data_IF_383120973873
#
_entry.id   IF_383120973873
#
_cell.length_a   1.000
_cell.length_b   1.000
_cell.length_c   1.000
_cell.angle_alpha   90.00
_cell.angle_beta   90.00
_cell.angle_gamma   90.00
#
_symmetry.space_group_name_H-M   'P 1'
#
loop_
_entity.id
_entity.type
_entity.pdbx_description
1 polymer ?
#
# COMPACT_ATOMS: atom_id res chain seq x y z
N UNK A 1 -50.35 -20.43 -2.86
CA UNK A 1 -50.10 -18.75 -3.03
C UNK A 1 -48.89 -18.53 -1.29
N UNK A 2 -47.73 -17.90 -1.73
CA UNK A 2 -46.81 -17.85 -1.27
C UNK A 2 -46.19 -17.14 -0.17
N UNK A 3 -46.08 -17.48 1.22
CA UNK A 3 -45.80 -16.98 2.55
C UNK A 3 -44.70 -16.09 2.61
N UNK A 4 -45.18 -14.83 2.68
CA UNK A 4 -43.94 -13.81 2.81
C UNK A 4 -43.11 -13.81 4.07
N UNK A 5 -42.38 -14.23 4.03
CA UNK A 5 -41.31 -14.13 6.38
C UNK A 5 -40.58 -12.68 6.00
N UNK A 6 -40.90 -11.99 6.20
CA UNK A 6 -40.09 -10.65 6.18
C UNK A 6 -38.92 -10.93 7.52
N UNK A 7 -37.49 -11.27 7.02
CA UNK A 7 -36.09 -11.39 7.98
C UNK A 7 -35.80 -10.31 8.00
N UNK A 8 -35.98 -9.95 9.35
CA UNK A 8 -35.28 -8.61 10.04
C UNK A 8 -33.77 -8.90 10.21
N UNK A 9 -32.86 -7.88 9.11
CA UNK A 9 -31.64 -8.19 9.48
C UNK A 9 -31.00 -7.42 10.88
N UNK A 10 -30.59 -8.10 12.07
CA UNK A 10 -30.36 -7.93 12.65
C UNK A 10 -29.02 -7.09 12.90
N UNK A 11 -29.01 -5.43 13.18
CA UNK A 11 -27.98 -4.79 12.95
C UNK A 11 -27.53 -5.07 14.55
N UNK A 12 -25.87 -5.59 14.71
CA UNK A 12 -25.37 -6.32 15.07
C UNK A 12 -24.75 -4.33 15.43
N UNK A 13 -24.48 -3.72 16.80
CA UNK A 13 -24.06 -2.77 17.20
C UNK A 13 -22.50 -2.48 16.65
N UNK A 14 -22.24 -1.52 15.66
CA UNK A 14 -20.81 -1.13 14.92
C UNK A 14 -20.38 -0.89 16.54
N UNK A 15 -19.11 -0.62 16.85
CA UNK A 15 -18.10 -0.74 17.98
C UNK A 15 -17.73 0.60 18.14
N UNK A 16 -18.53 1.43 19.22
CA UNK A 16 -18.03 2.91 19.33
C UNK A 16 -16.86 3.40 19.38
N UNK A 17 -16.36 4.41 18.88
CA UNK A 17 -15.04 5.04 19.25
C UNK A 17 -14.30 4.87 20.36
N UNK A 18 -13.16 4.67 20.63
CA UNK A 18 -12.37 4.90 21.65
C UNK A 18 -12.26 6.22 22.35
N UNK A 19 -12.51 6.52 23.34
CA UNK A 19 -12.50 7.62 24.14
C UNK A 19 -11.12 8.29 23.89
N UNK A 20 -10.68 9.57 23.89
CA UNK A 20 -9.34 10.15 23.97
C UNK A 20 -8.22 9.90 25.11
N UNK A 21 -7.51 8.97 24.81
CA UNK A 21 -6.57 8.95 26.08
C UNK A 21 -5.58 7.58 26.30
N UNK A 22 -6.10 6.76 25.06
CA UNK A 22 -5.04 5.95 25.14
C UNK A 22 -3.58 5.57 24.12
N UNK A 23 -2.87 4.88 24.87
CA UNK A 23 -1.94 5.19 23.69
C UNK A 23 -2.05 4.58 22.17
N UNK A 24 -1.57 5.44 21.47
CA UNK A 24 -1.95 5.02 19.93
C UNK A 24 -1.47 3.79 19.54
N UNK A 25 -0.02 3.49 19.89
CA UNK A 25 0.33 2.38 19.55
C UNK A 25 -0.49 1.05 19.92
N UNK A 26 -0.75 1.27 21.08
CA UNK A 26 -1.98 0.08 22.17
C UNK A 26 -2.95 0.07 20.85
N UNK A 27 -3.72 1.28 20.47
CA UNK A 27 -4.91 1.58 20.14
C UNK A 27 -4.99 0.98 18.50
N UNK A 28 -3.77 0.94 17.95
CA UNK A 28 -3.57 0.89 16.70
C UNK A 28 -3.38 -0.74 16.51
N UNK A 29 -2.31 -1.31 17.88
CA UNK A 29 -2.11 -2.96 17.84
C UNK A 29 -4.04 -3.59 18.50
N UNK A 30 -4.50 -3.37 19.12
CA UNK A 30 -5.90 -4.00 19.30
C UNK A 30 -6.74 -3.97 18.15
N UNK A 31 -6.41 -2.53 17.90
CA UNK A 31 -7.58 -2.55 16.30
C UNK A 31 -7.09 -3.56 14.99
N UNK A 32 -6.02 -3.37 14.71
CA UNK A 32 -5.09 -4.66 13.75
C UNK A 32 -5.37 -5.95 14.42
N UNK A 33 -4.80 -6.34 15.13
CA UNK A 33 -5.43 -7.22 16.07
C UNK A 33 -7.39 -7.87 16.29
N UNK A 34 -7.48 -7.12 16.02
CA UNK A 34 -9.35 -7.38 16.24
C UNK A 34 -9.92 -7.47 14.94
N UNK A 35 -9.17 -6.60 14.12
CA UNK A 35 -9.43 -6.70 12.53
C UNK A 35 -8.78 -8.31 11.57
N UNK A 36 -7.44 -8.31 12.00
CA UNK A 36 -6.67 -10.15 11.51
C UNK A 36 -7.88 -11.01 12.62
N UNK A 37 -7.93 -10.57 14.20
CA UNK A 37 -8.66 -11.88 14.22
C UNK A 37 -9.73 -11.99 13.54
N UNK A 38 -11.14 -10.74 13.34
CA UNK A 38 -11.88 -10.89 12.12
C UNK A 38 -11.37 -11.43 11.25
N UNK A 39 -10.62 -11.27 10.22
CA UNK A 39 -10.05 -12.16 9.31
C UNK A 39 -10.16 -13.21 9.32
N UNK A 40 -9.49 -13.58 10.57
CA UNK A 40 -9.51 -15.52 10.95
C UNK A 40 -10.53 -15.90 10.58
N UNK A 41 -11.86 -15.27 11.52
CA UNK A 41 -13.04 -15.76 11.96
C UNK A 41 -14.14 -16.16 10.65
N UNK A 42 -13.37 -15.11 9.30
CA UNK A 42 -14.29 -15.49 8.22
C UNK A 42 -14.02 -16.25 7.30
N UNK A 43 -12.61 -16.98 7.26
CA UNK A 43 -12.03 -17.03 6.43
C UNK A 43 -10.86 -18.58 6.44
N UNK A 44 -11.40 -19.54 6.15
CA UNK A 44 -10.14 -20.95 6.11
C UNK A 44 -9.83 -20.21 4.70
N UNK A 45 -8.72 -19.66 4.64
CA UNK A 45 -8.28 -19.64 3.77
C UNK A 45 -7.32 -20.60 2.93
N UNK A 46 -8.65 -21.51 1.82
CA UNK A 46 -7.87 -22.87 0.90
C UNK A 46 -6.95 -21.91 -0.25
N UNK A 47 -6.05 -22.20 0.27
CA UNK A 47 -4.82 -21.85 -0.99
C UNK A 47 -4.85 -23.03 -1.85
N UNK A 48 -5.82 -22.77 -2.57
CA UNK A 48 -5.50 -23.60 -3.99
C UNK A 48 -4.98 -23.35 -5.10
N UNK A 49 -4.23 -22.21 -4.88
CA UNK A 49 -3.26 -21.67 -6.11
C UNK A 49 -1.96 -21.73 -5.69
N UNK A 50 -0.70 -22.40 -6.22
CA UNK A 50 0.47 -22.14 -5.82
C UNK A 50 0.47 -20.26 -6.28
N UNK A 51 1.06 -19.47 -5.39
CA UNK A 51 1.67 -18.23 -5.39
C UNK A 51 3.16 -17.64 -6.01
N UNK A 52 3.19 -17.09 -7.13
CA UNK A 52 4.34 -16.98 -8.05
C UNK A 52 5.52 -16.08 -6.86
N UNK A 53 4.86 -15.48 -6.46
CA UNK A 53 5.64 -13.88 -5.89
C UNK A 53 4.89 -13.84 -4.51
N UNK A 54 5.60 -13.63 -3.74
CA UNK A 54 5.20 -13.06 -2.52
C UNK A 54 4.13 -12.11 -2.39
N UNK A 55 3.08 -11.61 -2.05
CA UNK A 55 2.06 -10.46 -1.56
C UNK A 55 2.72 -9.21 -0.56
N UNK A 56 2.45 -8.47 -1.84
CA UNK A 56 3.08 -7.14 -1.42
C UNK A 56 2.36 -6.07 -1.20
N UNK A 57 2.39 -5.11 -0.16
CA UNK A 57 1.60 -3.66 -0.40
C UNK A 57 2.37 -2.49 -0.08
N UNK A 58 2.31 -1.59 -0.51
CA UNK A 58 2.97 0.29 -0.26
C UNK A 58 1.56 0.88 0.45
N UNK A 59 2.49 1.61 0.99
CA UNK A 59 1.54 2.57 1.84
C UNK A 59 2.24 3.52 2.04
N UNK A 60 1.16 5.27 2.16
CA UNK A 60 2.07 6.26 2.22
C UNK A 60 0.63 7.07 2.66
N UNK A 61 1.04 8.32 3.60
CA UNK A 61 0.26 9.08 4.04
C UNK A 61 1.08 9.76 5.00
N UNK A 62 0.60 10.90 5.36
CA UNK A 62 1.22 11.81 6.80
C UNK A 62 0.89 11.13 7.70
N UNK A 63 0.04 10.28 8.26
CA UNK A 63 -0.26 9.40 9.00
C UNK A 63 0.38 8.28 9.47
N UNK A 64 1.23 7.96 9.84
CA UNK A 64 2.28 6.64 10.24
C UNK A 64 1.22 5.46 10.14
N UNK A 65 0.43 5.36 11.15
CA UNK A 65 -0.62 4.40 11.57
C UNK A 65 -1.07 3.80 10.21
N UNK A 66 -1.67 5.18 9.40
CA UNK A 66 -2.56 5.13 8.66
C UNK A 66 -1.89 4.02 7.49
N UNK A 67 -0.62 5.06 7.15
CA UNK A 67 0.61 4.15 6.12
C UNK A 67 0.61 2.61 6.18
N UNK A 68 0.98 2.15 7.61
CA UNK A 68 1.20 0.76 7.88
C UNK A 68 0.24 0.25 7.35
N UNK A 69 -1.02 0.37 7.76
CA UNK A 69 -2.36 -0.48 7.55
C UNK A 69 -2.77 -0.16 6.22
N UNK A 70 -2.63 0.92 5.80
CA UNK A 70 -2.67 0.52 4.20
C UNK A 70 -1.42 -0.46 3.24
N UNK A 71 -0.38 -0.55 3.78
CA UNK A 71 0.52 -1.52 3.05
C UNK A 71 -0.03 -2.86 3.61
N UNK A 72 -0.30 -3.08 4.78
CA UNK A 72 -1.17 -4.20 4.82
C UNK A 72 -1.59 -4.98 4.68
N UNK A 73 -2.83 -4.09 4.14
CA UNK A 73 -4.26 -4.33 3.56
C UNK A 73 -4.27 -4.54 2.25
N UNK A 74 -2.85 -3.86 1.58
CA UNK A 74 -2.67 -4.02 -0.02
C UNK A 74 -1.69 -5.76 0.00
N UNK A 75 -1.32 -5.86 1.39
CA UNK A 75 -0.38 -7.26 0.98
C UNK A 75 -1.74 -8.13 0.89
N UNK A 76 -2.67 -8.34 1.60
CA UNK A 76 -3.49 -9.17 2.23
C UNK A 76 -4.87 -9.24 0.94
N UNK A 77 -4.80 -7.96 0.11
CA UNK A 77 -6.09 -8.42 -0.98
C UNK A 77 -5.43 -9.34 -2.17
N UNK A 78 -4.10 -9.56 -2.66
CA UNK A 78 -3.68 -10.36 -3.77
C UNK A 78 -4.32 -11.85 -2.76
N UNK A 79 -4.44 -12.21 -1.68
CA UNK A 79 -5.00 -13.19 -0.82
C UNK A 79 -6.25 -13.53 -1.04
N UNK A 80 -6.83 -12.34 -0.86
CA UNK A 80 -8.60 -12.76 -1.00
C UNK A 80 -9.34 -12.39 -2.44
N UNK A 81 -8.40 -11.91 -3.38
CA UNK A 81 -8.80 -11.57 -5.12
C UNK A 81 -8.02 -12.89 -5.58
N UNK A 82 -7.56 -13.57 -5.58
CA UNK A 82 -6.55 -14.48 -5.58
C UNK A 82 -6.97 -14.97 -7.21
N UNK A 83 -6.81 -14.85 -8.26
CA UNK A 83 -7.48 -15.81 -9.29
C UNK A 83 -6.63 -16.01 -10.20
N UNK A 84 -6.91 -17.25 -11.60
CA UNK A 84 -6.06 -17.70 -12.52
C UNK A 84 -5.42 -16.45 -13.27
N UNK A 85 -6.60 -15.81 -13.48
CA UNK A 85 -6.02 -14.06 -14.53
C UNK A 85 -4.86 -13.52 -13.78
N UNK A 86 -5.12 -12.95 -12.42
CA UNK A 86 -4.22 -12.64 -11.26
C UNK A 86 -2.51 -13.24 -11.57
N UNK A 87 -2.61 -14.76 -11.48
CA UNK A 87 -1.45 -15.49 -11.97
C UNK A 87 -0.57 -15.14 -13.50
N UNK A 88 -1.86 -15.39 -14.09
CA UNK A 88 -1.37 -15.13 -15.03
C UNK A 88 -0.64 -13.76 -15.62
N UNK A 89 -1.33 -12.71 -15.06
CA UNK A 89 -0.94 -11.33 -15.46
C UNK A 89 0.77 -11.64 -14.68
N UNK A 90 0.96 -12.33 -13.35
CA UNK A 90 2.29 -12.22 -13.04
C UNK A 90 3.24 -13.03 -13.84
N UNK A 91 2.85 -13.86 -13.55
CA UNK A 91 4.23 -14.55 -15.11
C UNK A 91 3.93 -13.81 -16.27
N UNK A 92 3.28 -13.13 -16.54
CA UNK A 92 3.64 -12.55 -17.60
C UNK A 92 4.16 -11.17 -17.59
N UNK A 93 4.23 -10.41 -16.19
CA UNK A 93 5.30 -9.80 -15.87
C UNK A 93 6.92 -10.24 -16.09
N UNK A 94 6.77 -11.28 -15.51
CA UNK A 94 8.02 -12.26 -15.38
C UNK A 94 8.71 -12.34 -16.38
N UNK A 95 7.69 -13.16 -17.50
CA UNK A 95 8.23 -13.01 -19.02
C UNK A 95 8.92 -12.21 -19.32
N UNK A 96 8.39 -10.91 -19.47
CA UNK A 96 9.15 -9.99 -19.63
C UNK A 96 10.18 -9.58 -19.52
N UNK A 97 10.71 -9.86 -18.14
CA UNK A 97 11.62 -9.52 -18.03
C UNK A 97 12.95 -10.89 -17.71
N UNK A 98 12.46 -12.36 -18.67
CA UNK A 98 13.71 -13.28 -18.46
C UNK A 98 14.63 -12.99 -18.55
N UNK A 99 15.08 -11.91 -19.95
CA UNK A 99 16.42 -11.43 -20.32
C UNK A 99 16.88 -10.75 -18.56
N UNK A 100 16.88 -10.86 -18.22
CA UNK A 100 16.83 -8.92 -17.04
C UNK A 100 16.92 -9.99 -15.96
N UNK A 101 18.26 -10.46 -15.30
CA UNK A 101 17.53 -11.56 -13.73
C UNK A 101 17.32 -10.24 -12.99
N UNK A 102 18.22 -9.34 -13.07
CA UNK A 102 18.23 -7.89 -12.03
C UNK A 102 16.83 -7.54 -11.77
N UNK A 103 16.26 -7.09 -13.10
CA UNK A 103 14.80 -6.67 -13.12
C UNK A 103 13.55 -7.55 -12.77
N UNK A 104 14.12 -9.38 -12.89
CA UNK A 104 13.02 -9.70 -12.52
C UNK A 104 13.24 -10.44 -10.71
N UNK A 105 14.29 -10.42 -10.22
CA UNK A 105 14.67 -10.53 -9.04
C UNK A 105 14.02 -9.01 -8.44
N UNK A 106 14.43 -7.86 -8.62
CA UNK A 106 13.22 -6.39 -8.41
C UNK A 106 12.09 -6.80 -8.43
N UNK A 107 11.48 -7.29 -9.46
CA UNK A 107 10.20 -7.38 -10.11
C UNK A 107 9.53 -8.48 -8.22
N UNK A 108 10.09 -9.21 -8.77
CA UNK A 108 9.92 -10.24 -7.29
C UNK A 108 9.76 -9.78 -6.14
N UNK A 109 10.69 -8.65 -5.58
CA UNK A 109 10.95 -8.54 -4.43
C UNK A 109 10.60 -8.99 -3.29
N UNK A 110 11.36 -10.27 -3.17
CA UNK A 110 11.33 -11.38 -2.77
C UNK A 110 11.83 -10.31 -0.90
N UNK A 111 10.38 -10.47 0.21
CA UNK A 111 10.88 -9.81 1.02
C UNK A 111 11.55 -10.92 2.57
N UNK A 112 10.64 -11.96 2.33
CA UNK A 112 11.72 -13.09 3.12
C UNK A 112 13.32 -13.24 2.96
N UNK A 113 13.93 -13.68 2.07
CA UNK A 113 15.30 -13.39 1.09
C UNK A 113 16.01 -12.17 1.56
N UNK A 114 15.32 -10.48 1.27
CA UNK A 114 15.91 -9.65 2.07
C UNK A 114 15.82 -9.29 3.57
N UNK A 115 14.82 -10.23 4.33
CA UNK A 115 15.17 -10.34 5.86
C UNK A 115 15.80 -11.43 6.23
N UNK A 116 16.26 -12.89 5.59
CA UNK A 116 17.28 -13.44 6.02
C UNK A 116 18.49 -12.98 5.47
N UNK A 117 18.95 -12.25 4.56
CA UNK A 117 19.99 -11.39 4.11
C UNK A 117 20.20 -10.15 4.91
N UNK A 118 19.63 -9.51 5.33
CA UNK A 118 19.58 -8.19 6.39
C UNK A 118 19.67 -7.31 5.60
N UNK A 119 19.51 -7.60 4.64
CA UNK A 119 18.87 -6.27 3.28
C UNK A 119 17.72 -5.30 3.91
N UNK A 120 17.67 -4.97 5.27
CA UNK A 120 16.70 -3.86 5.88
C UNK A 120 17.41 -2.71 6.88
N UNK A 121 16.70 -1.68 7.09
CA UNK A 121 17.09 -0.80 8.18
C UNK A 121 15.59 -0.94 9.05
N UNK A 122 16.24 -0.90 10.28
CA UNK A 122 15.21 -1.08 11.42
C UNK A 122 14.70 0.00 11.83
N UNK A 123 13.57 0.73 11.74
CA UNK A 123 13.27 1.77 12.51
C UNK A 123 12.17 1.75 13.12
N UNK A 124 12.44 2.68 14.69
CA UNK A 124 11.42 2.75 15.34
C UNK A 124 10.46 3.49 14.92
N UNK A 125 8.77 2.38 15.02
CA UNK A 125 7.74 3.52 14.86
C UNK A 125 7.24 4.36 15.95
N UNK A 126 7.88 4.56 17.47
CA UNK A 126 7.13 5.75 18.19
C UNK A 126 8.52 7.30 17.06
N UNK A 127 9.40 6.99 16.57
CA UNK A 127 10.33 8.33 16.01
C UNK A 127 9.76 8.83 14.60
N UNK A 128 8.73 7.46 14.07
CA UNK A 128 8.41 8.36 12.80
C UNK A 128 7.07 9.45 13.16
N UNK A 129 7.66 10.26 11.79
CA UNK A 129 6.96 11.51 11.71
C UNK A 129 5.89 11.74 11.55
N UNK A 130 4.39 12.18 12.22
CA UNK A 130 3.39 11.65 12.00
C UNK A 130 2.57 13.19 11.95
N UNK A 131 1.62 13.38 11.29
CA UNK A 131 0.84 14.81 11.20
C UNK A 131 -0.94 13.90 11.52
N UNK A 132 -1.03 13.98 12.79
CA UNK A 132 -2.18 13.85 13.10
C UNK A 132 -3.46 15.03 13.01
N UNK A 133 -4.34 14.96 12.68
CA UNK A 133 -5.75 16.14 13.14
C UNK A 133 -5.27 17.48 12.34
N UNK A 134 -5.16 17.18 11.07
CA UNK A 134 -4.98 18.56 10.23
C UNK A 134 -6.06 18.35 9.54
N UNK A 135 -6.90 19.88 9.20
CA UNK A 135 -7.41 19.62 7.80
C UNK A 135 -6.74 18.94 6.37
N UNK A 136 -8.07 19.27 5.85
CA UNK A 136 -7.17 18.67 4.44
C UNK A 136 -6.54 19.81 2.77
N UNK A 137 -6.84 21.00 3.79
CA UNK A 137 -5.87 21.93 3.13
C UNK A 137 -4.62 22.15 3.75
N UNK A 138 -4.82 22.18 4.88
CA UNK A 138 -3.25 22.19 5.89
C UNK A 138 -2.57 20.62 5.49
N UNK A 139 -3.19 19.54 5.42
CA UNK A 139 -2.66 18.23 5.03
C UNK A 139 -1.83 18.32 3.47
N UNK A 140 -2.99 18.91 2.41
CA UNK A 140 -2.42 19.24 0.82
C UNK A 140 -1.10 20.36 0.74
N UNK A 141 -1.27 21.04 1.67
CA UNK A 141 -0.25 22.28 1.61
C UNK A 141 0.93 21.51 2.18
N UNK A 142 0.72 20.79 2.95
CA UNK A 142 1.94 20.27 3.64
C UNK A 142 2.70 19.50 2.42
N UNK A 143 1.79 18.65 2.20
CA UNK A 143 2.33 17.92 1.28
C UNK A 143 3.10 18.24 0.19
N UNK A 144 2.74 19.46 -0.57
CA UNK A 144 2.88 20.48 -1.94
C UNK A 144 4.34 20.92 -1.17
N UNK A 145 4.77 21.39 0.17
CA UNK A 145 5.74 22.45 0.76
C UNK A 145 6.69 21.32 0.45
N UNK A 146 6.34 19.89 1.19
CA UNK A 146 7.49 18.65 0.85
C UNK A 146 7.86 18.43 -0.54
N UNK A 147 6.98 18.57 -1.52
CA UNK A 147 7.18 17.77 -2.54
C UNK A 147 8.58 19.19 -3.20
N UNK A 148 8.07 20.44 -3.04
CA UNK A 148 8.79 21.16 -3.50
C UNK A 148 10.37 21.89 -2.70
N UNK A 149 10.44 21.52 -1.28
CA UNK A 149 11.34 21.43 -0.71
C UNK A 149 12.70 20.54 -1.17
N UNK A 150 11.84 18.84 -2.07
CA UNK A 150 12.68 18.06 -2.83
C UNK A 150 13.29 18.67 -3.88
N UNK A 151 12.78 19.69 -4.52
CA UNK A 151 12.68 20.51 -5.89
C UNK A 151 12.18 20.24 -7.21
N UNK A 152 10.90 19.56 -6.53
CA UNK A 152 9.82 19.27 -7.41
C UNK A 152 8.64 20.13 -7.88
N UNK A 153 8.08 19.81 -8.71
CA UNK A 153 6.55 20.51 -8.91
C UNK A 153 5.50 19.58 -9.10
N UNK A 154 4.76 19.96 -8.32
CA UNK A 154 3.46 18.87 -8.99
C UNK A 154 1.95 19.73 -9.57
N UNK A 155 2.06 18.90 -10.94
CA UNK A 155 0.51 19.24 -11.72
C UNK A 155 -0.26 18.83 -11.34
N UNK A 156 -2.11 19.00 -11.28
CA UNK A 156 -2.64 18.70 -11.26
C UNK A 156 -3.97 18.77 -12.74
N UNK A 157 -4.94 17.36 -12.93
CA UNK A 157 -5.59 18.25 -14.05
C UNK A 157 -7.40 17.35 -13.76
N UNK A 158 -8.00 17.93 -13.75
CA UNK A 158 -9.75 17.30 -13.50
C UNK A 158 -9.81 16.57 -14.86
N UNK A 159 -9.35 15.26 -14.65
CA UNK A 159 -10.10 14.05 -15.68
C UNK A 159 -11.03 13.58 -16.04
N UNK A 160 -12.43 13.80 -15.34
CA UNK A 160 -13.39 14.00 -15.18
C UNK A 160 -14.40 14.24 -14.43
N UNK A 161 -15.54 14.45 -14.33
CA UNK A 161 -16.49 14.79 -12.87
C UNK A 161 -17.58 14.31 -13.70
N UNK A 162 -18.12 13.07 -12.51
CA UNK A 162 -19.16 12.24 -12.66
C UNK A 162 -20.53 13.31 -12.38
N UNK A 163 -21.41 13.01 -13.13
CA UNK A 163 -22.75 13.25 -12.48
C UNK A 163 -23.20 13.12 -11.09
N UNK A 164 -22.53 12.22 -10.34
CA UNK A 164 -23.07 12.54 -8.80
C UNK A 164 -21.60 12.98 -8.27
N UNK A 165 -21.19 13.79 -9.19
CA UNK A 165 -20.14 15.11 -8.22
C UNK A 165 -19.17 14.61 -8.09
N UNK A 166 -18.66 13.39 -8.01
CA UNK A 166 -17.07 12.82 -7.78
C UNK A 166 -16.32 13.34 -9.10
N UNK A 167 -15.18 13.39 -8.19
CA UNK A 167 -14.22 14.45 -9.16
C UNK A 167 -13.21 13.44 -9.03
N UNK A 168 -12.38 13.11 -10.38
CA UNK A 168 -11.66 12.59 -10.50
C UNK A 168 -10.34 13.42 -11.14
N UNK A 169 -9.16 13.29 -10.27
CA UNK A 169 -8.08 14.18 -10.49
C UNK A 169 -6.81 13.07 -10.83
N UNK A 170 -5.98 13.64 -11.70
CA UNK A 170 -5.14 13.15 -12.54
C UNK A 170 -3.54 14.14 -11.57
N UNK A 171 -2.76 13.52 -10.70
CA UNK A 171 -1.57 14.09 -10.31
C UNK A 171 -0.41 13.82 -11.16
N UNK A 172 0.36 14.10 -11.53
CA UNK A 172 1.60 14.03 -12.10
C UNK A 172 2.78 15.16 -11.10
N UNK A 173 3.86 14.70 -10.83
CA UNK A 173 5.32 14.96 -9.97
C UNK A 173 6.63 14.53 -10.88
N UNK A 174 6.92 15.59 -12.12
CA UNK A 174 7.81 14.95 -12.62
C UNK A 174 8.82 14.78 -11.90
N UNK A 175 9.94 14.14 -12.51
CA UNK A 175 11.18 13.94 -11.82
C UNK A 175 11.29 13.03 -10.67
N UNK A 176 9.77 12.31 -10.11
CA UNK A 176 9.98 11.36 -9.30
C UNK A 176 9.73 10.21 -9.85
N UNK A 177 11.02 9.27 -8.67
CA UNK A 177 11.43 7.74 -9.63
C UNK A 177 10.28 6.79 -9.78
N UNK A 178 10.08 5.95 -11.03
CA UNK A 178 9.05 4.81 -11.44
C UNK A 178 9.64 3.72 -11.41
N UNK A 179 11.10 3.60 -10.45
CA UNK A 179 11.31 2.15 -10.39
C UNK A 179 10.55 1.07 -10.33
N UNK A 180 8.99 1.13 -9.56
CA UNK A 180 8.02 0.59 -8.89
C UNK A 180 7.37 0.14 -10.15
N UNK A 181 7.64 0.30 -11.06
CA UNK A 181 6.89 -0.23 -12.65
C UNK A 181 7.28 -0.94 -12.98
N UNK A 182 8.58 -1.65 -12.29
CA UNK A 182 9.74 -3.11 -12.56
C UNK A 182 8.37 -3.78 -12.18
N UNK A 183 7.86 -4.04 -10.89
CA UNK A 183 6.54 -5.06 -11.08
C UNK A 183 5.54 -5.29 -11.57
N UNK A 184 5.50 -4.06 -12.86
CA UNK A 184 4.65 -4.37 -13.87
C UNK A 184 5.27 -4.84 -15.09
N UNK A 185 6.68 -5.12 -14.66
CA UNK A 185 7.34 -5.76 -16.38
C UNK A 185 8.33 -4.72 -17.35
N UNK A 186 8.11 -3.42 -16.70
CA UNK A 186 9.01 -2.15 -17.08
C UNK A 186 10.21 -2.19 -16.90
N UNK A 187 11.72 -1.71 -17.93
CA UNK A 187 12.78 -1.98 -17.64
C UNK A 187 13.24 -0.04 -17.28
N UNK A 188 12.79 -0.33 -16.02
CA UNK A 188 13.36 1.19 -15.62
C UNK A 188 14.40 0.60 -14.34
N UNK A 189 15.49 2.16 -14.82
CA UNK A 189 16.49 2.04 -13.39
C UNK A 189 16.18 2.63 -12.25
N UNK A 190 16.25 2.33 -11.06
CA UNK A 190 16.38 2.86 -10.24
C UNK A 190 16.99 4.48 -10.26
N UNK A 191 16.07 5.43 -9.87
CA UNK A 191 16.75 7.18 -9.92
C UNK A 191 17.65 6.91 -8.37
N UNK A 192 18.12 8.43 -8.23
CA UNK A 192 18.77 8.65 -7.47
C UNK A 192 18.32 8.56 -5.62
N UNK A 193 17.06 8.64 -5.78
CA UNK A 193 16.43 8.36 -4.33
C UNK A 193 16.35 7.19 -3.71
N UNK A 194 16.74 6.13 -5.09
CA UNK A 194 16.34 4.69 -4.39
C UNK A 194 18.18 3.99 -4.09
N UNK A 195 19.31 5.02 -5.18
CA UNK A 195 20.77 5.14 -4.25
C UNK A 195 20.96 5.42 -2.73
N UNK A 196 20.57 6.64 -2.80
CA UNK A 196 20.46 7.53 -1.63
C UNK A 196 19.80 6.20 -0.66
N UNK A 197 19.08 5.70 -0.84
CA UNK A 197 17.91 4.79 0.43
C UNK A 197 18.95 3.13 0.98
N UNK A 198 20.07 3.28 -0.09
CA UNK A 198 20.59 2.33 0.01
C UNK A 198 21.89 2.45 0.58
N UNK A 199 22.26 3.63 0.72
CA UNK A 199 24.00 3.99 0.84
C UNK A 199 24.88 4.14 -0.53
N UNK A 200 24.04 4.19 -2.08
CA UNK A 200 25.52 3.88 -2.65
C UNK A 200 25.45 5.49 -3.35
N UNK A 201 26.61 5.96 -3.01
CA UNK A 201 27.26 7.25 -2.89
C UNK A 201 28.25 7.02 -4.34
N UNK A 202 27.78 7.05 -5.45
CA UNK A 202 28.16 7.01 -6.87
C UNK A 202 27.94 8.53 -7.08
N UNK A 203 28.61 9.69 -7.71
CA UNK A 203 28.30 11.21 -8.21
C UNK A 203 28.13 10.40 -9.97
N UNK A 204 26.85 10.33 -9.92
CA UNK A 204 26.08 10.41 -11.07
C UNK A 204 26.24 11.57 -11.96
#
# INVERSE_FOLDING_TARGET
MSSRKSSYINTTSLPRRPRAGGDPAHTVRSALKARLNSLRGITKFKMEMAVTCEPKGFGTSLNSAYAIERALLEALQPLQLRTKKLNQVEKNTLQRLKDYPLFMDAAKADVGKLIAEKHYKEVDYNHLPTLTDADLKTQLSSILFAISNCGYSAYYSISTVLATNITCVKVLVPGLDKFHLVQLGKKIMPGKRCYDAIGFNESL
#
